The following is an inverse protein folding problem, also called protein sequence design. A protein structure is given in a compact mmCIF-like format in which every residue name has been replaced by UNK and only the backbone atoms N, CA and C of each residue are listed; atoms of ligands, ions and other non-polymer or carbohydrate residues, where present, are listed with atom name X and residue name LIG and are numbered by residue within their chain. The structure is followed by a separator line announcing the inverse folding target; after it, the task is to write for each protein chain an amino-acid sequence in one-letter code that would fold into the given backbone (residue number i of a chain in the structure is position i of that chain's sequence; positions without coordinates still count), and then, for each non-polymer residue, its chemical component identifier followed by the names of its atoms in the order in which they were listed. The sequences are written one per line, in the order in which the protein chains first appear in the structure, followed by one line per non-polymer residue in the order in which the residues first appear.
data_IF_668945996596
#
_entry.id   IF_668945996596
#
_cell.length_a   1.000
_cell.length_b   1.000
_cell.length_c   1.000
_cell.angle_alpha   90.00
_cell.angle_beta   90.00
_cell.angle_gamma   90.00
#
_symmetry.space_group_name_H-M   'P 1'
#
loop_
_entity.id
_entity.type
_entity.pdbx_description
1 polymer ?
#
# COMPACT_ATOMS: atom_id res chain seq x y z
N UNK A 1 3.22 22.89 3.70
CA UNK A 1 3.56 21.04 2.98
C UNK A 1 2.79 20.44 4.51
N UNK A 2 1.42 19.83 3.82
CA UNK A 2 1.40 18.89 5.13
C UNK A 2 2.28 17.76 5.95
N UNK A 3 2.16 17.39 6.85
CA UNK A 3 3.54 16.26 7.43
C UNK A 3 3.50 15.17 6.65
N UNK A 4 2.52 14.61 5.97
CA UNK A 4 1.95 13.04 5.04
C UNK A 4 2.23 13.18 3.96
N UNK A 5 2.94 13.99 3.32
CA UNK A 5 3.18 14.01 1.45
C UNK A 5 4.58 13.87 1.60
N UNK A 6 5.47 13.10 1.87
CA UNK A 6 6.99 12.63 1.50
C UNK A 6 7.17 12.29 -0.27
N UNK A 7 6.04 12.54 -0.90
CA UNK A 7 6.16 11.91 -2.16
C UNK A 7 6.33 13.07 -3.37
N UNK A 8 6.60 13.49 -4.49
CA UNK A 8 6.91 14.49 -5.61
C UNK A 8 7.82 14.10 -6.31
N UNK A 9 7.66 15.42 -7.38
CA UNK A 9 9.34 15.62 -7.92
C UNK A 9 10.43 15.91 -7.39
N UNK A 10 11.93 15.60 -7.65
CA UNK A 10 12.43 16.33 -7.07
C UNK A 10 13.81 16.56 -7.92
N UNK A 11 14.32 18.15 -8.22
CA UNK A 11 15.25 18.35 -8.94
C UNK A 11 16.18 18.38 -7.98
N UNK A 12 17.63 17.76 -8.72
CA UNK A 12 18.83 17.23 -8.83
C UNK A 12 19.87 18.12 -9.29
N UNK A 13 20.78 19.05 -8.88
CA UNK A 13 22.06 19.42 -9.74
C UNK A 13 22.96 18.09 -9.50
N UNK A 14 23.89 18.34 -10.66
CA UNK A 14 25.35 17.14 -10.83
C UNK A 14 25.71 17.03 -9.22
N UNK A 15 26.23 15.50 -9.31
CA UNK A 15 26.62 15.52 -7.42
C UNK A 15 26.30 16.13 -6.15
N UNK A 16 24.41 16.31 -6.16
CA UNK A 16 23.89 16.42 -5.24
C UNK A 16 23.24 15.58 -4.94
N UNK A 17 23.30 14.98 -3.80
CA UNK A 17 22.71 14.28 -2.53
C UNK A 17 21.90 14.72 -2.00
N UNK A 18 20.82 13.93 -1.43
CA UNK A 18 19.60 13.58 -0.80
C UNK A 18 19.30 12.45 0.07
N UNK A 19 18.96 13.06 1.28
CA UNK A 19 18.72 11.50 2.50
C UNK A 19 16.90 11.89 2.52
N UNK A 20 16.55 10.81 2.62
CA UNK A 20 14.93 10.13 3.00
C UNK A 20 15.08 9.20 4.61
N UNK A 21 14.61 10.09 5.54
CA UNK A 21 14.47 8.98 6.39
C UNK A 21 12.95 8.44 6.10
N UNK A 22 12.17 7.42 6.19
CA UNK A 22 11.44 7.07 5.83
C UNK A 22 10.80 5.86 6.78
N UNK A 23 10.21 6.28 8.62
CA UNK A 23 9.96 4.94 9.05
C UNK A 23 11.67 4.79 9.64
N UNK A 24 11.19 3.63 9.72
CA UNK A 24 12.78 2.72 9.89
C UNK A 24 13.72 2.46 8.29
N UNK A 25 13.21 2.68 7.38
CA UNK A 25 14.40 2.73 6.02
C UNK A 25 14.73 4.14 5.35
N UNK A 26 15.91 3.86 4.94
CA UNK A 26 16.61 5.03 4.75
C UNK A 26 17.24 4.87 3.30
N UNK A 27 16.91 6.07 2.80
CA UNK A 27 17.17 5.80 1.34
C UNK A 27 18.21 7.11 0.67
N UNK A 28 19.92 7.27 0.17
CA UNK A 28 19.86 8.19 0.22
C UNK A 28 19.79 8.25 -1.43
N UNK A 29 20.01 9.15 -2.05
CA UNK A 29 20.01 9.25 -3.38
C UNK A 29 20.98 9.96 -4.17
N UNK A 30 22.03 10.12 -5.00
CA UNK A 30 22.57 10.87 -5.69
C UNK A 30 22.63 11.48 -7.03
N UNK A 31 22.74 12.13 -7.93
CA UNK A 31 22.75 12.21 -9.06
C UNK A 31 24.27 12.45 -9.79
N UNK A 32 24.90 11.67 -10.40
CA UNK A 32 25.99 12.14 -11.45
C UNK A 32 25.35 12.67 -13.23
N UNK A 33 26.32 13.13 -13.55
CA UNK A 33 26.20 13.44 -14.78
C UNK A 33 25.78 12.08 -15.79
N UNK A 34 25.66 10.79 -15.65
CA UNK A 34 25.43 9.67 -15.83
C UNK A 34 25.26 8.39 -15.43
N UNK A 35 25.09 8.96 -14.38
CA UNK A 35 24.56 7.96 -13.40
C UNK A 35 23.45 8.30 -12.11
N UNK A 36 23.01 8.12 -11.90
CA UNK A 36 21.70 7.83 -10.36
C UNK A 36 22.22 6.40 -9.55
N UNK A 37 22.56 7.04 -8.66
CA UNK A 37 23.43 6.10 -7.13
C UNK A 37 21.92 5.72 -6.02
N UNK A 38 21.95 5.16 -6.02
CA UNK A 38 20.33 4.82 -4.90
C UNK A 38 20.65 3.64 -4.05
N UNK A 39 21.22 4.30 -2.52
CA UNK A 39 21.77 3.35 -1.65
C UNK A 39 20.52 3.33 -0.59
N UNK A 40 20.16 2.18 -0.30
CA UNK A 40 19.18 2.11 0.23
C UNK A 40 19.40 1.05 2.03
N UNK A 41 18.82 1.43 2.64
CA UNK A 41 19.11 0.58 3.96
C UNK A 41 17.21 0.32 5.02
N UNK A 42 16.96 -0.45 5.77
CA UNK A 42 16.25 -0.68 6.60
C UNK A 42 16.70 -1.61 7.71
N UNK A 43 16.08 -1.01 8.51
CA UNK A 43 16.28 -1.55 10.13
C UNK A 43 15.51 -2.94 10.39
N UNK A 44 16.39 -3.56 10.84
CA UNK A 44 16.06 -5.10 11.13
C UNK A 44 14.56 -5.06 12.23
N UNK A 45 14.73 -3.88 12.69
CA UNK A 45 13.13 -3.75 13.58
C UNK A 45 12.68 -2.63 13.38
N UNK A 46 11.38 -3.26 12.66
CA UNK A 46 10.50 -2.05 11.81
C UNK A 46 9.56 -1.80 12.89
N UNK A 47 8.71 -0.45 13.07
CA UNK A 47 7.81 -0.37 13.64
C UNK A 47 6.62 0.25 12.91
N UNK A 48 5.74 -0.67 12.54
CA UNK A 48 4.16 -0.35 11.55
C UNK A 48 3.59 0.70 11.88
N UNK A 49 3.62 1.38 13.28
CA UNK A 49 2.98 2.41 13.70
C UNK A 49 4.23 3.85 13.66
N UNK A 50 5.47 3.69 13.44
CA UNK A 50 6.33 4.40 13.21
C UNK A 50 5.77 5.11 11.85
N UNK A 51 5.55 6.53 11.29
CA UNK A 51 4.83 7.27 10.15
C UNK A 51 5.72 8.68 9.92
N UNK A 52 6.41 8.69 10.47
CA UNK A 52 7.13 10.26 10.48
C UNK A 52 8.36 9.92 9.63
N UNK A 53 8.85 11.26 8.82
CA UNK A 53 9.88 11.45 7.47
C UNK A 53 10.33 12.26 7.46
N UNK A 54 11.41 12.32 7.07
CA UNK A 54 12.68 13.50 7.02
C UNK A 54 13.77 13.56 5.54
N UNK A 55 13.67 14.66 5.19
CA UNK A 55 14.21 14.59 3.93
C UNK A 55 15.27 15.81 4.71
N UNK A 56 16.76 15.43 3.52
CA UNK A 56 17.83 16.48 4.34
C UNK A 56 18.30 16.34 2.94
N UNK A 57 19.01 17.69 2.57
CA UNK A 57 19.54 18.25 1.14
C UNK A 57 21.05 18.25 1.37
N UNK A 58 21.73 16.94 1.72
CA UNK A 58 23.06 16.17 2.03
C UNK A 58 23.25 14.84 2.42
N UNK A 59 24.15 14.30 2.47
CA UNK A 59 24.69 12.98 2.68
C UNK A 59 24.55 12.48 4.04
N UNK A 60 24.19 11.20 4.13
CA UNK A 60 24.07 11.09 5.22
C UNK A 60 25.24 10.03 5.41
N UNK A 61 25.79 9.55 6.79
CA UNK A 61 26.45 8.62 6.77
C UNK A 61 25.31 6.89 6.74
N UNK A 62 25.37 5.89 5.97
CA UNK A 62 24.61 5.01 6.17
C UNK A 62 25.20 3.41 6.52
N UNK A 63 24.39 2.43 7.39
CA UNK A 63 25.59 1.30 7.76
C UNK A 63 26.12 0.73 6.85
N UNK A 64 26.79 -0.39 6.61
CA UNK A 64 27.89 -1.03 5.68
C UNK A 64 26.66 -2.12 5.20
N UNK A 65 25.77 -2.59 5.70
CA UNK A 65 24.55 -3.47 5.11
C UNK A 65 23.69 -2.89 4.11
N UNK A 66 24.03 -0.89 4.29
CA UNK A 66 23.40 -0.83 2.84
C UNK A 66 23.43 -1.21 1.42
N UNK A 67 22.31 -1.18 1.20
CA UNK A 67 22.33 -1.61 -0.19
C UNK A 67 22.57 -0.10 -1.12
N UNK A 68 23.93 0.17 -2.01
CA UNK A 68 23.84 0.41 -3.17
C UNK A 68 23.36 0.08 -4.75
N UNK A 69 22.37 0.54 -5.54
CA UNK A 69 22.43 0.21 -6.63
C UNK A 69 22.71 1.35 -7.72
N UNK A 70 23.19 1.40 -8.65
CA UNK A 70 23.88 2.22 -9.97
C UNK A 70 22.97 2.21 -11.09
N UNK A 71 22.46 2.97 -11.57
CA UNK A 71 21.46 3.24 -12.45
C UNK A 71 22.59 3.92 -13.77
N UNK A 72 22.85 3.74 -15.02
CA UNK A 72 23.95 4.12 -16.26
C UNK A 72 23.05 4.95 -17.12
N UNK A 73 22.89 5.79 -17.49
CA UNK A 73 22.58 6.83 -18.56
C UNK A 73 23.80 7.31 -18.70
N UNK A 74 23.45 7.74 -20.56
CA UNK A 74 23.68 8.42 -21.64
C UNK A 74 24.07 9.83 -20.91
N UNK A 75 23.05 10.41 -20.44
CA UNK A 75 22.96 11.74 -19.45
C UNK A 75 21.70 11.64 -18.51
N UNK A 76 22.13 11.87 -17.06
CA UNK A 76 20.79 11.58 -16.48
C UNK A 76 20.04 12.80 -16.32
N UNK A 77 18.79 12.70 -16.60
CA UNK A 77 18.14 14.18 -16.55
C UNK A 77 17.77 14.54 -14.53
N UNK A 78 17.86 16.00 -14.72
CA UNK A 78 17.51 16.51 -13.25
C UNK A 78 16.21 16.18 -12.50
N UNK A 79 15.33 15.27 -12.56
CA UNK A 79 14.34 15.38 -11.99
C UNK A 79 14.28 14.07 -11.26
N UNK A 80 14.03 13.51 -10.16
CA UNK A 80 13.47 12.20 -9.89
C UNK A 80 12.28 12.55 -8.98
N UNK A 81 11.42 11.33 -9.48
CA UNK A 81 10.00 11.19 -9.37
C UNK A 81 10.00 9.89 -8.09
N UNK A 82 9.70 10.54 -6.88
CA UNK A 82 9.38 9.84 -5.62
C UNK A 82 7.59 9.58 -5.44
N UNK A 83 7.20 7.98 -5.17
CA UNK A 83 5.76 8.12 -5.47
C UNK A 83 5.40 6.72 -4.58
N UNK A 84 4.43 6.73 -3.79
CA UNK A 84 3.63 5.73 -3.42
C UNK A 84 3.06 4.32 -4.34
N UNK A 85 2.96 3.57 -4.13
CA UNK A 85 2.28 2.83 -4.83
C UNK A 85 1.83 1.14 -3.80
N UNK A 86 0.56 0.62 -4.35
CA UNK A 86 0.35 0.17 -3.58
C UNK A 86 0.99 -1.41 -3.68
N UNK A 87 1.14 -2.51 -2.54
CA UNK A 87 2.29 -3.45 -2.40
C UNK A 87 2.22 -4.46 -3.90
N UNK A 88 3.03 -4.98 -4.18
CA UNK A 88 3.18 -6.22 -5.16
C UNK A 88 2.76 -7.00 -5.24
N UNK A 89 1.85 -7.44 -3.88
CA UNK A 89 1.09 -8.93 -3.50
C UNK A 89 0.14 -8.27 -2.59
N UNK A 90 -0.85 -9.29 -2.90
CA UNK A 90 -2.17 -9.27 -2.06
C UNK A 90 -1.67 -9.10 -0.59
N UNK A 91 -2.18 -8.17 0.22
CA UNK A 91 -2.47 -8.08 1.35
C UNK A 91 -3.48 -8.56 2.59
N UNK A 92 -2.86 -9.52 3.47
CA UNK A 92 -3.70 -9.75 4.55
C UNK A 92 -4.09 -9.32 5.62
N UNK A 93 -5.84 -8.59 6.14
CA UNK A 93 -5.67 -7.95 7.25
C UNK A 93 -6.51 -8.57 8.08
N UNK A 94 -6.20 -9.22 9.28
CA UNK A 94 -6.87 -9.79 10.54
C UNK A 94 -7.80 -8.63 11.63
N UNK A 95 -8.44 -8.76 10.98
CA UNK A 95 -9.54 -7.75 12.56
C UNK A 95 -9.49 -8.48 13.84
N UNK A 96 -8.80 -7.04 14.91
CA UNK A 96 -8.11 -7.75 16.36
C UNK A 96 -9.25 -8.16 16.83
N UNK A 97 -10.96 -8.06 16.87
CA UNK A 97 -11.82 -9.36 17.16
C UNK A 97 -12.85 -9.29 15.93
N UNK A 98 -12.78 -11.20 16.16
CA UNK A 98 -13.38 -11.07 14.53
C UNK A 98 -15.00 -10.13 14.77
N UNK A 99 -15.23 -9.66 13.51
CA UNK A 99 -16.52 -9.28 13.21
C UNK A 99 -17.74 -10.28 12.67
N UNK A 100 -18.83 -10.14 13.00
CA UNK A 100 -20.17 -10.31 12.61
C UNK A 100 -20.95 -9.56 11.73
N UNK A 101 -21.21 -9.75 10.80
CA UNK A 101 -22.16 -9.16 9.90
C UNK A 101 -23.95 -9.82 9.72
N UNK A 102 -24.76 -9.42 10.72
CA UNK A 102 -25.41 -10.67 10.25
C UNK A 102 -26.57 -10.36 9.28
N UNK A 103 -27.78 -11.44 8.82
CA UNK A 103 -28.24 -11.61 7.98
C UNK A 103 -29.12 -10.25 7.32
N UNK A 104 -28.37 -10.19 6.00
CA UNK A 104 -29.11 -8.85 5.47
C UNK A 104 -29.03 -7.13 6.30
N UNK A 105 -27.98 -6.86 6.78
CA UNK A 105 -26.93 -6.27 6.81
C UNK A 105 -26.15 -5.63 6.10
N UNK A 106 -25.18 -4.47 6.10
CA UNK A 106 -24.15 -3.49 5.20
C UNK A 106 -23.27 -3.23 6.09
N UNK A 107 -22.49 -3.36 6.20
CA UNK A 107 -21.52 -2.10 6.84
C UNK A 107 -20.09 -1.93 5.52
N UNK A 108 -19.42 -1.06 6.14
CA UNK A 108 -17.99 -0.14 5.58
C UNK A 108 -16.95 -0.52 6.80
N UNK A 109 -16.02 -1.35 6.17
CA UNK A 109 -14.83 -1.35 7.31
C UNK A 109 -13.55 -0.51 5.78
N UNK A 110 -12.81 0.79 6.87
CA UNK A 110 -11.97 1.25 5.91
C UNK A 110 -10.00 0.70 6.87
N UNK A 111 -10.10 -0.57 5.79
CA UNK A 111 -8.93 -1.04 5.78
C UNK A 111 -7.41 0.29 5.34
N UNK A 112 -6.30 -0.02 6.38
CA UNK A 112 -5.01 0.35 6.08
C UNK A 112 -4.60 -0.34 5.77
N UNK A 113 -3.47 -0.37 4.58
CA UNK A 113 -2.37 -1.31 4.18
C UNK A 113 -1.06 -0.26 3.82
N UNK A 114 0.07 -1.16 4.39
CA UNK A 114 1.53 -0.31 3.81
C UNK A 114 1.39 -0.22 2.55
N UNK A 115 2.05 0.65 2.07
CA UNK A 115 2.94 1.35 0.57
C UNK A 115 4.35 1.41 0.57
N UNK A 116 4.42 1.26 -1.00
CA UNK A 116 5.73 1.06 -1.34
C UNK A 116 5.97 2.22 -1.84
N UNK A 117 7.53 2.52 -1.99
CA UNK A 117 8.06 3.76 -2.47
C UNK A 117 8.68 3.15 -4.13
N UNK A 118 8.32 4.08 -4.89
CA UNK A 118 8.77 3.99 -6.51
C UNK A 118 9.11 5.32 -6.74
N UNK A 119 10.83 5.09 -7.29
CA UNK A 119 11.89 5.84 -7.55
C UNK A 119 11.33 5.77 -9.49
N UNK A 120 11.38 6.85 -10.03
CA UNK A 120 11.36 7.15 -11.34
C UNK A 120 12.06 8.37 -12.13
N UNK A 121 12.66 7.47 -13.32
CA UNK A 121 12.76 8.98 -13.91
C UNK A 121 11.55 9.32 -14.63
N UNK A 122 11.68 10.57 -15.88
CA UNK A 122 10.68 10.60 -16.48
C UNK A 122 10.24 8.98 -17.84
N UNK A 123 11.57 8.58 -17.79
CA UNK A 123 11.36 7.65 -18.86
C UNK A 123 11.13 5.98 -18.41
N UNK A 124 11.50 6.06 -16.84
CA UNK A 124 11.69 4.18 -16.46
C UNK A 124 11.51 4.51 -15.09
N UNK A 125 11.14 3.65 -14.10
CA UNK A 125 11.45 2.85 -13.10
C UNK A 125 12.56 2.52 -12.40
N UNK A 126 13.26 3.26 -11.33
CA UNK A 126 14.51 2.58 -11.11
C UNK A 126 14.82 1.53 -9.46
N UNK A 127 13.75 2.37 -8.82
CA UNK A 127 13.52 1.38 -7.09
C UNK A 127 11.72 1.66 -7.35
N UNK A 128 11.36 -0.08 -6.66
CA UNK A 128 10.16 -0.37 -6.04
C UNK A 128 10.45 -1.84 -4.64
N UNK A 129 10.57 -0.46 -3.82
CA UNK A 129 10.25 -1.23 -2.63
C UNK A 129 9.43 -0.94 -0.96
N UNK A 130 9.11 -1.72 -0.36
CA UNK A 130 8.43 -1.23 0.37
C UNK A 130 8.95 -0.36 1.72
N UNK A 131 8.02 0.87 1.88
CA UNK A 131 8.26 1.46 3.14
C UNK A 131 9.02 1.01 4.70
N UNK A 132 7.54 0.17 4.86
CA UNK A 132 7.85 -1.04 5.80
C UNK A 132 7.44 -2.28 5.57
N UNK A 133 8.37 -3.03 5.41
CA UNK A 133 7.92 -4.36 5.02
C UNK A 133 7.03 -4.91 5.78
N UNK A 134 5.76 -5.86 5.24
CA UNK A 134 5.21 -6.92 5.74
C UNK A 134 5.31 -7.99 6.45
N UNK A 135 5.03 -8.67 7.33
CA UNK A 135 5.51 -10.13 7.35
C UNK A 135 4.92 -10.81 6.10
N UNK A 136 5.51 -11.71 5.42
CA UNK A 136 5.04 -12.80 4.27
C UNK A 136 3.66 -13.77 5.35
N UNK A 137 2.87 -14.19 4.81
CA UNK A 137 1.74 -15.31 4.97
C UNK A 137 1.30 -16.17 3.67
N UNK A 138 0.44 -16.51 4.37
CA UNK A 138 -0.21 -17.75 3.36
C UNK A 138 -1.52 -17.82 3.82
N UNK A 139 -2.33 -17.52 2.00
CA UNK A 139 -3.65 -17.06 2.36
C UNK A 139 -4.58 -18.13 1.11
N UNK A 140 -4.94 -19.42 2.00
CA UNK A 140 -4.76 -20.36 1.02
C UNK A 140 -6.19 -21.24 2.22
N UNK A 141 -7.03 -22.12 1.63
CA UNK A 141 -7.40 -23.45 2.23
C UNK A 141 -6.38 -24.52 2.29
N UNK A 142 -5.67 -24.45 1.65
CA UNK A 142 -4.56 -25.17 2.23
C UNK A 142 -2.98 -25.32 1.81
N UNK A 143 -1.81 -25.64 2.48
CA UNK A 143 -0.61 -25.08 1.98
C UNK A 143 -0.08 -25.48 0.62
N UNK A 144 -0.91 -26.30 -0.14
CA UNK A 144 -0.72 -26.37 -1.75
C UNK A 144 -1.79 -25.55 -2.34
N UNK A 145 -2.79 -24.92 -2.08
CA UNK A 145 -4.04 -24.25 -2.61
C UNK A 145 -4.25 -22.67 -1.84
N UNK A 146 -3.69 -21.79 -2.42
CA UNK A 146 -3.15 -20.59 -1.81
C UNK A 146 -2.21 -19.54 -2.89
N UNK A 147 -2.09 -18.38 -2.14
CA UNK A 147 -1.43 -17.36 -2.60
C UNK A 147 -0.47 -17.08 -1.78
N UNK A 148 1.27 -16.80 -1.99
CA UNK A 148 2.19 -16.10 -0.85
C UNK A 148 1.40 -14.53 -0.81
N UNK A 149 1.01 -13.68 0.56
CA UNK A 149 0.30 -12.77 0.24
C UNK A 149 1.57 -11.58 1.66
N UNK A 150 1.30 -10.73 1.78
CA UNK A 150 1.46 -10.18 3.21
C UNK A 150 0.28 -10.08 3.89
N UNK A 151 1.09 -10.04 5.44
CA UNK A 151 0.05 -9.83 6.68
C UNK A 151 0.51 -8.48 7.55
N UNK A 152 0.02 -7.90 7.69
CA UNK A 152 -0.28 -6.52 8.43
C UNK A 152 -0.59 -6.79 9.95
N UNK A 153 -0.41 -5.60 10.94
CA UNK A 153 -0.98 -5.75 12.31
C UNK A 153 -2.17 -4.44 11.65
N UNK A 154 -3.27 -4.85 12.24
CA UNK A 154 -4.99 -4.67 11.68
C UNK A 154 -5.00 -2.91 12.30
N UNK A 155 -5.13 -2.04 11.51
CA UNK A 155 -6.32 -1.08 12.15
C UNK A 155 -7.16 -0.93 10.95
N UNK A 156 -7.78 -1.71 10.55
CA UNK A 156 -9.27 -1.52 10.07
C UNK A 156 -10.33 -0.91 11.23
N UNK A 157 -11.05 0.13 10.78
CA UNK A 157 -12.04 0.70 11.88
C UNK A 157 -13.19 0.71 10.74
N UNK A 158 -14.58 0.56 12.08
CA UNK A 158 -15.73 1.23 10.67
C UNK A 158 -15.59 2.91 11.42
N UNK A 159 -15.40 3.47 12.13
CA UNK A 159 -15.36 5.12 12.12
C UNK A 159 -13.94 5.48 11.11
N UNK A 160 -13.67 5.93 10.49
CA UNK A 160 -12.62 6.83 9.46
C UNK A 160 -11.85 7.57 10.64
N UNK A 161 -12.58 8.73 11.67
CA UNK A 161 -12.02 9.20 12.19
C UNK A 161 -11.28 8.67 13.17
N UNK A 162 -11.67 7.52 13.74
CA UNK A 162 -10.63 6.80 13.89
C UNK A 162 -9.40 6.33 13.24
N UNK A 163 -9.37 6.28 12.19
CA UNK A 163 -7.87 5.71 11.54
C UNK A 163 -7.13 7.86 11.22
N UNK A 164 -6.24 7.26 12.07
CA UNK A 164 -5.22 8.72 11.71
C UNK A 164 -4.86 8.59 10.32
N UNK A 165 -4.46 9.63 9.81
CA UNK A 165 -3.44 9.61 8.86
C UNK A 165 -2.29 9.35 9.08
N UNK A 166 -1.82 7.99 8.31
CA UNK A 166 -0.79 7.92 7.83
C UNK A 166 -0.28 7.79 6.79
N UNK A 167 1.56 8.38 6.76
CA UNK A 167 2.32 8.34 5.87
C UNK A 167 2.39 7.56 4.88
N UNK A 168 2.84 6.10 5.35
CA UNK A 168 3.24 5.04 4.62
C UNK A 168 2.36 3.91 4.36
N UNK A 169 0.49 4.34 4.84
CA UNK A 169 -0.46 3.65 4.26
C UNK A 169 -2.03 4.49 3.95
N UNK A 170 -2.09 3.21 3.12
CA UNK A 170 -3.52 3.68 1.78
C UNK A 170 -4.66 3.20 2.51
N UNK A 171 -5.46 3.71 2.78
CA UNK A 171 -6.94 3.58 3.08
C UNK A 171 -7.72 2.58 1.66
N UNK A 172 -7.98 1.50 2.30
CA UNK A 172 -9.16 1.17 1.13
C UNK A 172 -10.45 0.58 1.80
N UNK A 173 -11.66 1.28 1.18
CA UNK A 173 -12.71 1.03 1.85
C UNK A 173 -13.49 -0.39 1.17
N UNK A 174 -13.76 -1.12 2.33
CA UNK A 174 -14.12 -2.52 2.23
C UNK A 174 -15.75 -2.40 2.21
N UNK A 175 -16.83 -2.22 1.21
CA UNK A 175 -17.89 -2.05 1.81
C UNK A 175 -18.88 -3.63 1.54
N UNK A 176 -19.13 -3.35 2.48
CA UNK A 176 -19.51 -5.38 2.75
C UNK A 176 -20.82 -5.56 2.79
N UNK A 177 -21.76 -6.19 1.71
CA UNK A 177 -23.51 -6.38 2.27
C UNK A 177 -23.10 -7.88 2.13
N UNK A 178 -24.07 -8.27 3.22
CA UNK A 178 -24.73 -9.74 3.78
C UNK A 178 -26.33 -9.91 3.57
N UNK A 179 -26.51 -10.50 2.04
CA UNK A 179 -27.89 -10.98 1.64
C UNK A 179 -28.21 -11.98 1.97
N UNK A 180 -27.42 -12.77 2.66
CA UNK A 180 -27.58 -14.25 2.94
C UNK A 180 -28.54 -14.29 4.25
N UNK A 181 -29.12 -15.47 4.16
CA UNK A 181 -30.24 -15.64 5.71
C UNK A 181 -29.28 -15.92 7.33
N UNK A 182 -27.93 -15.87 7.08
CA UNK A 182 -27.06 -16.35 7.77
C UNK A 182 -25.99 -15.36 8.29
N UNK A 183 -25.46 -15.23 9.39
CA UNK A 183 -24.49 -14.46 9.96
C UNK A 183 -23.22 -14.52 9.29
N UNK A 184 -22.69 -13.31 8.64
CA UNK A 184 -21.16 -13.60 8.07
C UNK A 184 -20.22 -13.18 8.70
N UNK A 185 -19.46 -14.44 9.50
CA UNK A 185 -18.20 -14.04 10.47
C UNK A 185 -16.99 -13.16 9.22
N UNK A 186 -16.19 -12.51 9.50
CA UNK A 186 -14.84 -11.53 8.90
C UNK A 186 -14.01 -11.79 9.90
N UNK A 187 -12.93 -13.00 9.45
CA UNK A 187 -11.67 -13.34 10.32
C UNK A 187 -10.84 -12.88 9.68
N UNK A 188 -10.38 -12.62 8.20
CA UNK A 188 -9.31 -12.13 7.63
C UNK A 188 -9.87 -11.88 6.15
N UNK A 189 -9.59 -10.25 6.13
CA UNK A 189 -9.72 -9.72 4.58
C UNK A 189 -8.68 -9.94 3.37
N UNK A 190 -8.47 -10.68 2.11
CA UNK A 190 -7.50 -10.49 1.33
C UNK A 190 -6.95 -9.14 0.44
N UNK A 191 -6.88 -7.91 1.06
CA UNK A 191 -6.86 -6.72 -0.18
C UNK A 191 -5.83 -7.21 -1.84
N UNK A 192 -6.37 -6.68 -2.60
CA UNK A 192 -5.99 -7.43 -3.43
C UNK A 192 -4.84 -5.99 -4.02
N UNK A 193 -4.04 -5.70 -3.24
CA UNK A 193 -3.15 -4.44 -3.64
C UNK A 193 -2.83 -4.23 -4.91
N UNK A 194 -1.98 -5.54 -5.55
CA UNK A 194 -2.08 -4.93 -7.21
C UNK A 194 -2.39 -4.55 -8.01
N UNK A 195 -3.80 -4.66 -7.82
CA UNK A 195 -5.32 -4.32 -8.75
C UNK A 195 -5.38 -2.94 -8.29
N UNK A 196 -5.07 -2.05 -7.28
CA UNK A 196 -5.83 -1.42 -6.47
C UNK A 196 -4.79 -0.17 -6.93
N UNK A 197 -5.21 0.87 -8.00
CA UNK A 197 -4.32 2.59 -8.04
C UNK A 197 -4.32 2.92 -7.03
N UNK A 198 -3.66 3.81 -6.47
CA UNK A 198 -3.29 5.16 -5.38
C UNK A 198 -3.92 6.67 -5.30
N UNK A 199 -4.42 7.21 -4.72
CA UNK A 199 -4.91 8.18 -5.11
C UNK A 199 -4.00 9.04 -3.52
N UNK A 200 -4.32 10.33 -3.96
CA UNK A 200 -4.10 11.40 -2.99
C UNK A 200 -4.96 12.18 -2.32
N UNK A 201 -5.83 12.51 -1.15
CA UNK A 201 -6.34 13.27 -0.74
C UNK A 201 -5.46 14.78 -0.65
N UNK A 202 -6.58 15.85 0.16
CA UNK A 202 -5.36 16.97 0.01
C UNK A 202 -5.11 17.28 1.50
N UNK A 203 -5.63 16.37 2.73
CA UNK A 203 -5.21 15.89 3.60
C UNK A 203 -3.79 15.43 4.02
N UNK A 204 -3.40 14.63 2.82
CA UNK A 204 -2.13 13.83 2.65
C UNK A 204 -2.46 12.44 3.27
N UNK A 205 -3.69 11.90 3.07
CA UNK A 205 -4.23 10.55 3.40
C UNK A 205 -4.44 10.28 1.93
N UNK A 206 -3.48 8.61 1.69
CA UNK A 206 -3.51 8.01 0.75
C UNK A 206 -4.70 7.39 -0.17
N UNK A 207 -5.38 6.99 -0.48
CA UNK A 207 -6.67 6.11 -1.23
C UNK A 207 -6.39 5.22 -1.91
N UNK A 208 -7.27 4.15 -2.19
CA UNK A 208 -7.55 3.20 -2.82
C UNK A 208 -8.96 3.21 -3.14
N UNK A 209 -9.56 2.86 -4.60
CA UNK A 209 -11.12 2.73 -4.60
C UNK A 209 -11.59 1.36 -3.53
N UNK A 210 -13.34 1.67 -3.65
CA UNK A 210 -13.64 1.15 -2.61
C UNK A 210 -13.86 -0.45 -3.31
N UNK A 211 -13.53 -1.58 -2.43
CA UNK A 211 -13.68 -2.90 -2.02
C UNK A 211 -15.48 -3.13 -2.22
N UNK A 212 -16.08 -4.07 -3.41
CA UNK A 212 -17.12 -4.23 -2.73
C UNK A 212 -17.24 -5.69 -2.68
N UNK A 213 -18.19 -6.21 -1.61
CA UNK A 213 -18.22 -7.20 -1.46
C UNK A 213 -19.81 -7.62 -1.13
N UNK A 214 -20.08 -8.97 -1.95
CA UNK A 214 -21.84 -9.33 -1.73
C UNK A 214 -21.59 -10.52 -1.71
N UNK A 215 -22.06 -11.06 -0.29
CA UNK A 215 -22.35 -12.38 0.23
C UNK A 215 -24.12 -12.74 -0.21
N UNK A 216 -24.18 -13.57 -0.74
CA UNK A 216 -25.26 -14.35 -1.07
C UNK A 216 -26.12 -15.78 -0.93
N UNK A 217 -27.20 -16.01 -0.57
CA UNK A 217 -27.80 -17.27 -0.48
C UNK A 217 -26.96 -18.29 -1.50
N UNK A 218 -27.10 -17.66 -2.60
CA UNK A 218 -26.77 -18.46 -4.36
C UNK A 218 -25.78 -19.00 -4.70
N UNK A 219 -24.49 -18.09 -3.95
CA UNK A 219 -23.06 -18.03 -4.08
C UNK A 219 -21.89 -18.86 -2.79
N UNK A 220 -21.60 -19.86 -3.01
CA UNK A 220 -20.79 -20.37 -2.16
C UNK A 220 -19.08 -19.52 -1.47
N UNK A 221 -19.16 -18.57 -2.45
CA UNK A 221 -18.16 -17.76 -2.42
C UNK A 221 -18.90 -16.26 -2.53
N UNK A 222 -18.18 -15.13 -1.96
CA UNK A 222 -18.48 -13.80 -1.57
C UNK A 222 -18.33 -12.91 -2.86
N UNK A 223 -18.79 -11.94 -3.74
CA UNK A 223 -18.72 -11.98 -4.83
C UNK A 223 -17.65 -10.42 -4.94
N UNK A 224 -16.28 -10.39 -5.20
CA UNK A 224 -16.30 -8.79 -5.14
C UNK A 224 -15.78 -8.58 -6.73
N UNK A 225 -15.71 -6.95 -6.40
CA UNK A 225 -15.67 -6.07 -6.99
C UNK A 225 -14.75 -4.69 -6.41
N UNK A 226 -14.15 -4.27 -7.45
CA UNK A 226 -13.45 -2.91 -7.30
C UNK A 226 -14.64 -1.76 -7.71
N UNK A 227 -15.13 -0.34 -7.02
CA UNK A 227 -15.91 0.31 -7.46
C UNK A 227 -15.43 1.19 -8.25
N UNK A 228 -15.97 1.77 -9.11
CA UNK A 228 -15.33 2.79 -10.05
C UNK A 228 -14.71 4.05 -9.48
N UNK A 229 -16.20 4.16 -7.85
CA UNK A 229 -16.14 5.55 -7.61
C UNK A 229 -15.34 5.04 -6.09
N UNK A 230 -14.30 6.52 -5.90
CA UNK A 230 -13.82 6.40 -4.85
C UNK A 230 -14.82 6.35 -3.59
N UNK A 231 -14.74 6.21 -2.25
CA UNK A 231 -15.39 6.84 -1.23
C UNK A 231 -15.69 8.10 -0.80
N UNK A 232 -16.92 9.03 -0.71
CA UNK A 232 -16.91 10.03 -0.61
C UNK A 232 -16.34 10.79 0.52
N UNK A 233 -16.15 10.01 1.49
CA UNK A 233 -15.06 10.75 2.69
C UNK A 233 -13.70 10.76 1.70
N UNK A 234 -13.37 10.64 0.60
CA UNK A 234 -11.63 10.65 0.14
C UNK A 234 -11.78 12.18 -0.06
N UNK A 235 -13.10 12.64 -0.47
CA UNK A 235 -12.97 14.33 -0.86
C UNK A 235 -12.97 14.05 -2.42
N UNK A 236 -11.59 15.61 -2.53
CA UNK A 236 -11.00 15.52 -3.85
C UNK A 236 -9.43 14.96 -3.25
N UNK A 237 -9.28 14.06 -4.76
CA UNK A 237 -8.32 13.25 -4.71
C UNK A 237 -7.75 13.45 -6.45
N UNK A 238 -6.45 13.49 -6.10
CA UNK A 238 -5.19 12.95 -7.60
C UNK A 238 -4.90 11.56 -7.73
N UNK A 239 -4.88 11.27 -8.99
CA UNK A 239 -4.18 9.85 -8.81
C UNK A 239 -2.78 10.35 -8.88
N UNK A 240 -2.32 8.99 -7.84
CA UNK A 240 -0.69 9.11 -8.05
C UNK A 240 -0.06 8.35 -8.87
N UNK A 241 -0.50 7.15 -8.82
CA UNK A 241 0.31 6.04 -9.66
C UNK A 241 -1.00 4.95 -9.84
N UNK A 242 -1.03 4.26 -11.40
CA UNK A 242 -2.01 3.21 -11.18
C UNK A 242 -2.02 1.95 -10.73
N UNK A 243 -2.37 0.85 -10.78
CA UNK A 243 -2.65 -0.14 -10.44
C UNK A 243 -1.34 -0.79 -11.08
N UNK A 244 -0.73 -1.63 -10.37
CA UNK A 244 0.45 -2.74 -10.60
C UNK A 244 0.05 -3.31 -11.49
N UNK A 245 -1.17 -4.45 -11.76
CA UNK A 245 -1.63 -4.75 -12.53
C UNK A 245 -3.10 -4.77 -13.56
N UNK A 246 -3.59 -4.78 -14.50
CA UNK A 246 -5.01 -4.97 -15.13
C UNK A 246 -5.64 -6.18 -14.42
N UNK A 247 -6.82 -5.85 -14.17
CA UNK A 247 -8.10 -6.39 -13.76
C UNK A 247 -8.19 -7.51 -14.21
N UNK A 248 -8.18 -8.21 -13.64
CA UNK A 248 -8.16 -10.12 -13.85
C UNK A 248 -9.51 -10.34 -13.71
N UNK A 249 -10.28 -10.76 -14.45
CA UNK A 249 -11.62 -11.08 -14.54
C UNK A 249 -12.19 -11.99 -13.36
N UNK A 250 -11.15 -12.14 -12.30
CA UNK A 250 -11.51 -13.89 -11.21
C UNK A 250 -10.99 -12.60 -10.06
N UNK A 251 -11.67 -11.56 -9.24
CA UNK A 251 -11.11 -11.00 -8.16
C UNK A 251 -11.75 -11.97 -7.25
N UNK A 252 -11.97 -13.60 -7.55
CA UNK A 252 -12.95 -14.20 -6.51
C UNK A 252 -12.00 -14.37 -5.07
N UNK A 253 -11.26 -14.13 -4.96
CA UNK A 253 -10.82 -14.85 -3.28
C UNK A 253 -10.35 -13.41 -2.20
N UNK A 254 -11.30 -12.13 -2.20
CA UNK A 254 -11.52 -11.46 -0.95
C UNK A 254 -11.45 -12.25 0.14
N UNK A 255 -12.21 -13.83 0.13
CA UNK A 255 -12.45 -13.99 1.85
C UNK A 255 -12.51 -15.29 2.00
N UNK A 256 -11.54 -15.97 2.09
CA UNK A 256 -11.55 -17.60 2.71
C UNK A 256 -11.97 -17.91 4.07
N UNK A 257 -13.21 -18.61 3.84
CA UNK A 257 -13.80 -19.11 5.07
C UNK A 257 -13.18 -20.41 5.43
N UNK A 258 -12.30 -20.56 6.55
CA UNK A 258 -12.28 -21.86 7.22
C UNK A 258 -13.26 -22.47 7.60
N UNK A 259 -14.56 -23.10 6.97
CA UNK A 259 -15.24 -23.87 7.49
C UNK A 259 -15.50 -24.90 7.17
N UNK A 260 -14.91 -25.85 7.54
CA UNK A 260 -15.06 -27.41 7.79
C UNK A 260 -16.38 -27.59 8.87
#
# INVERSE_FOLDING_TARGET
MSEHIWWGTYSFTTEQVRYWQLAGFELQVRRTAQEWHIESHRQSHQHEDEQSWHLQAQANILPSQAQLQRFLFNQTESELKLSPRMADRSVVVKPISPLLIPANQATTLFVSTPVWLVLSTANQQLLDIPVVRPTDTWFGASPIRGEICYATKVFGRIDLNQLPIRAFRAVTPVHIMNHSSQTMPIERINIPAPLLPIYSALDGRLWTPTLAVEQSNSTRTAKVRIDPRLHNHAGIVKLLNPARQENIENLSSLFEHFFE
#
